data_IF_094944529539
#
_entry.id   IF_094944529539
#
_cell.length_a   1.000
_cell.length_b   1.000
_cell.length_c   1.000
_cell.angle_alpha   90.00
_cell.angle_beta   90.00
_cell.angle_gamma   90.00
#
_symmetry.space_group_name_H-M   'P 1'
#
loop_
_entity.id
_entity.type
_entity.pdbx_description
1 polymer ?
#
# COMPACT_ATOMS: atom_id res chain seq x y z
N UNK A 1 -41.35 25.63 25.48
CA UNK A 1 -40.02 26.22 25.18
C UNK A 1 -39.37 26.32 24.20
N UNK A 2 -39.50 27.00 23.45
CA UNK A 2 -38.47 27.54 22.19
C UNK A 2 -37.85 28.87 22.93
N UNK A 3 -36.44 28.44 22.37
CA UNK A 3 -35.10 29.66 22.14
C UNK A 3 -34.82 29.97 20.45
N UNK A 4 -34.62 31.12 20.34
CA UNK A 4 -34.45 30.87 18.80
C UNK A 4 -33.50 32.08 18.94
N UNK A 5 -32.15 32.64 18.81
CA UNK A 5 -31.66 33.39 18.23
C UNK A 5 -30.65 33.18 17.07
N UNK A 6 -30.36 34.65 16.09
CA UNK A 6 -31.04 34.28 14.86
C UNK A 6 -29.10 34.91 14.29
N UNK A 7 -29.22 34.38 13.12
CA UNK A 7 -28.47 35.20 12.23
C UNK A 7 -26.46 35.67 12.02
N UNK A 8 -25.82 35.30 10.90
CA UNK A 8 -25.80 36.33 10.50
C UNK A 8 -24.40 35.46 9.20
N UNK A 9 -24.50 36.15 8.07
CA UNK A 9 -23.78 35.41 6.63
C UNK A 9 -22.38 35.18 6.32
N UNK A 10 -21.89 35.23 5.37
CA UNK A 10 -20.77 35.25 4.83
C UNK A 10 -19.59 35.84 5.73
N UNK A 11 -18.18 34.65 5.42
CA UNK A 11 -16.76 35.20 4.75
C UNK A 11 -16.24 34.30 4.27
N UNK A 12 -15.52 34.50 3.10
CA UNK A 12 -14.91 33.89 2.36
C UNK A 12 -13.25 33.81 2.76
N UNK A 13 -12.56 32.95 2.98
CA UNK A 13 -10.69 32.79 3.46
C UNK A 13 -10.46 33.77 2.08
N UNK A 14 -9.54 34.55 2.99
CA UNK A 14 -9.01 35.72 2.27
C UNK A 14 -7.51 35.18 1.92
N UNK A 15 -6.67 34.79 0.71
CA UNK A 15 -6.06 34.59 -0.40
C UNK A 15 -4.51 35.98 0.83
N UNK A 16 -3.65 35.39 1.21
CA UNK A 16 -2.62 35.76 1.82
C UNK A 16 -1.58 36.40 1.24
N UNK A 17 -1.72 37.76 0.50
CA UNK A 17 -0.84 38.47 0.00
C UNK A 17 0.76 38.50 0.27
N UNK A 18 1.79 38.42 -0.30
CA UNK A 18 3.16 38.75 0.09
C UNK A 18 3.47 40.05 0.01
N UNK A 19 3.43 41.13 0.65
CA UNK A 19 4.08 42.15 0.14
C UNK A 19 5.17 43.05 -0.66
N UNK A 20 5.19 43.07 -1.85
CA UNK A 20 6.15 43.58 -3.25
C UNK A 20 6.69 45.29 -2.29
N UNK A 21 7.43 45.04 -1.87
CA UNK A 21 8.56 46.51 -1.58
C UNK A 21 8.87 46.83 -2.98
N UNK A 22 8.55 47.48 -3.74
CA UNK A 22 9.30 48.26 -5.00
C UNK A 22 9.91 49.18 -4.45
N UNK A 23 11.36 48.98 -4.52
CA UNK A 23 12.05 50.81 -4.13
C UNK A 23 12.92 50.80 -5.42
N UNK A 24 13.11 51.76 -6.41
CA UNK A 24 14.20 52.14 -7.06
C UNK A 24 15.55 52.10 -6.97
N UNK A 25 16.32 51.84 -8.14
CA UNK A 25 17.36 52.53 -8.66
C UNK A 25 18.68 51.69 -9.39
N UNK A 26 18.22 51.77 -10.59
CA UNK A 26 19.88 51.79 -11.33
C UNK A 26 20.52 50.58 -11.92
N UNK A 27 20.12 49.94 -12.92
CA UNK A 27 21.67 49.64 -13.68
C UNK A 27 20.77 48.71 -15.00
N UNK A 28 21.34 49.37 -16.23
CA UNK A 28 20.89 48.76 -17.55
C UNK A 28 22.16 47.96 -17.46
N UNK A 29 22.05 46.15 -18.03
CA UNK A 29 23.77 45.81 -18.36
C UNK A 29 22.57 44.79 -19.24
N UNK A 30 22.31 44.47 -20.29
CA UNK A 30 22.12 43.29 -21.35
C UNK A 30 22.53 42.52 -21.35
N UNK A 31 21.85 41.12 -21.48
CA UNK A 31 22.16 39.78 -21.67
C UNK A 31 21.15 39.11 -22.29
N UNK A 32 21.40 38.44 -23.98
CA UNK A 32 20.04 37.68 -24.36
C UNK A 32 20.61 36.07 -23.84
N UNK A 33 19.29 35.22 -22.96
CA UNK A 33 19.46 34.04 -23.72
C UNK A 33 17.97 33.58 -23.30
N UNK A 34 17.31 33.10 -24.31
CA UNK A 34 16.12 31.85 -24.29
C UNK A 34 16.36 30.99 -23.02
N UNK A 35 15.56 30.23 -21.83
CA UNK A 35 16.03 29.77 -21.11
C UNK A 35 14.74 29.12 -20.88
N UNK A 36 14.32 27.50 -21.64
CA UNK A 36 13.64 26.77 -21.36
C UNK A 36 13.56 26.37 -19.34
N UNK A 37 12.86 26.65 -19.21
CA UNK A 37 12.25 26.25 -17.45
C UNK A 37 12.81 25.16 -17.17
N UNK A 38 14.25 24.20 -16.70
CA UNK A 38 14.81 23.12 -16.59
C UNK A 38 14.24 22.74 -15.04
N UNK A 39 13.24 22.12 -15.31
CA UNK A 39 12.93 21.53 -13.70
C UNK A 39 14.09 20.41 -13.36
N UNK A 40 15.11 20.95 -12.65
CA UNK A 40 15.72 19.71 -11.57
C UNK A 40 15.31 19.24 -10.50
N UNK A 41 14.05 18.42 -11.06
CA UNK A 41 13.92 17.03 -9.86
C UNK A 41 14.84 16.31 -9.32
N UNK A 42 16.07 16.61 -9.34
CA UNK A 42 17.12 15.70 -9.09
C UNK A 42 17.81 15.74 -7.57
N UNK A 43 16.69 15.98 -6.88
CA UNK A 43 17.12 15.73 -5.08
C UNK A 43 16.85 14.87 -4.22
N UNK A 44 17.50 13.98 -5.04
CA UNK A 44 17.59 12.14 -3.65
C UNK A 44 16.44 12.12 -2.52
N UNK A 45 15.45 10.96 -2.46
CA UNK A 45 14.69 10.59 -1.63
C UNK A 45 15.28 9.44 -0.96
N UNK A 46 16.12 9.12 -1.41
CA UNK A 46 16.92 8.41 -0.59
C UNK A 46 18.71 8.97 -0.25
N UNK A 47 19.36 8.79 1.22
CA UNK A 47 20.41 9.68 1.52
C UNK A 47 21.62 8.16 1.46
N UNK A 48 20.76 7.32 1.48
CA UNK A 48 21.47 5.73 1.73
C UNK A 48 22.03 4.87 0.53
N UNK A 49 21.03 5.48 -0.74
CA UNK A 49 21.07 4.61 -1.95
C UNK A 49 21.77 5.14 -3.07
N UNK A 50 22.39 4.55 -3.61
CA UNK A 50 22.92 5.45 -4.64
C UNK A 50 22.38 5.14 -5.79
N UNK A 51 22.48 5.77 -6.98
CA UNK A 51 21.47 6.08 -7.91
C UNK A 51 22.04 4.68 -8.87
N UNK A 52 20.93 3.53 -9.22
CA UNK A 52 21.36 3.37 -10.46
C UNK A 52 21.91 3.86 -11.88
N UNK A 53 22.46 2.75 -12.49
CA UNK A 53 23.21 3.40 -13.73
C UNK A 53 21.81 3.49 -14.74
N UNK A 54 22.52 4.44 -15.86
CA UNK A 54 21.21 5.00 -16.74
C UNK A 54 20.63 3.98 -17.43
N UNK A 55 21.57 2.73 -17.49
CA UNK A 55 21.05 1.86 -18.67
C UNK A 55 20.87 0.69 -17.49
N UNK A 56 19.69 1.11 -16.64
CA UNK A 56 18.77 0.25 -16.01
C UNK A 56 17.77 -0.56 -16.37
N UNK A 57 17.23 -1.98 -16.19
CA UNK A 57 16.53 -2.81 -16.67
C UNK A 57 15.21 -1.99 -16.60
N UNK A 58 14.34 -1.41 -17.38
CA UNK A 58 12.95 -0.68 -17.75
C UNK A 58 11.99 -1.95 -17.54
N UNK A 59 10.58 -1.35 -17.29
CA UNK A 59 9.52 -2.55 -16.83
C UNK A 59 8.79 -2.37 -19.06
N UNK A 60 8.99 -1.49 -19.58
CA UNK A 60 9.35 -1.65 -21.26
C UNK A 60 10.36 -1.99 -21.97
N UNK A 61 10.64 -2.91 -22.12
CA UNK A 61 12.14 -2.82 -23.16
C UNK A 61 11.93 -1.87 -24.10
N UNK A 62 12.83 -0.81 -24.39
CA UNK A 62 13.27 0.07 -25.32
C UNK A 62 12.31 1.38 -25.14
N UNK A 63 11.70 1.76 -23.97
CA UNK A 63 10.90 3.26 -23.68
C UNK A 63 12.14 3.87 -23.40
N UNK A 64 12.05 5.12 -23.41
CA UNK A 64 12.52 5.79 -22.13
C UNK A 64 11.73 6.35 -20.94
N UNK A 65 12.97 6.48 -19.17
CA UNK A 65 11.95 6.30 -18.41
C UNK A 65 11.69 7.86 -18.42
N UNK A 66 10.56 7.82 -17.61
CA UNK A 66 9.82 9.57 -17.57
C UNK A 66 11.54 10.19 -16.34
N UNK A 67 11.30 11.74 -16.69
CA UNK A 67 12.39 12.80 -16.26
C UNK A 67 12.54 12.36 -14.84
N UNK A 68 11.30 12.34 -13.95
CA UNK A 68 11.42 11.92 -12.28
C UNK A 68 11.68 10.96 -12.02
N UNK A 69 12.39 9.82 -12.46
CA UNK A 69 12.52 8.71 -12.29
C UNK A 69 13.66 7.91 -12.81
N UNK A 70 14.92 8.55 -12.16
CA UNK A 70 16.49 8.89 -12.40
C UNK A 70 17.14 7.13 -11.65
N UNK A 71 16.46 6.83 -10.99
CA UNK A 71 16.98 5.21 -10.66
C UNK A 71 17.37 5.10 -9.27
N UNK A 72 17.62 6.40 -8.55
CA UNK A 72 17.54 6.61 -7.11
C UNK A 72 16.87 5.57 -6.18
N UNK A 73 15.93 5.57 -6.72
CA UNK A 73 15.01 4.86 -5.61
C UNK A 73 14.86 3.22 -6.09
N UNK A 74 14.91 2.22 -4.85
CA UNK A 74 15.40 0.82 -4.82
C UNK A 74 13.84 0.70 -5.63
N UNK A 75 14.17 -0.42 -6.70
CA UNK A 75 12.56 -0.66 -7.35
C UNK A 75 12.36 0.34 -8.72
N UNK A 76 13.16 0.94 -9.09
CA UNK A 76 12.63 1.59 -9.93
C UNK A 76 12.92 0.95 -11.35
N UNK A 77 12.07 0.73 -12.05
CA UNK A 77 11.90 0.39 -13.51
C UNK A 77 11.71 1.58 -14.52
N UNK A 78 11.39 2.54 -14.26
CA UNK A 78 10.71 3.33 -14.77
C UNK A 78 9.35 3.42 -15.24
N UNK A 79 8.93 2.46 -14.20
CA UNK A 79 6.95 2.71 -14.69
C UNK A 79 5.95 3.79 -13.84
N UNK A 80 5.94 4.36 -14.87
CA UNK A 80 4.77 5.72 -14.16
C UNK A 80 4.35 5.91 -15.54
N UNK A 81 2.69 4.99 -16.02
CA UNK A 81 2.68 5.61 -17.42
C UNK A 81 1.01 6.56 -17.32
N UNK A 82 0.78 7.24 -16.06
CA UNK A 82 -0.46 8.29 -15.70
C UNK A 82 0.51 9.23 -15.14
N UNK A 83 1.75 9.43 -14.92
CA UNK A 83 2.76 10.44 -14.22
C UNK A 83 2.14 10.84 -12.83
N UNK A 84 1.90 10.00 -11.93
CA UNK A 84 1.27 9.90 -10.76
C UNK A 84 2.83 10.50 -9.82
N UNK A 85 3.39 10.29 -10.31
CA UNK A 85 4.91 10.54 -9.53
C UNK A 85 5.93 11.83 -10.06
N UNK A 86 4.90 12.44 -10.52
CA UNK A 86 5.74 13.82 -11.65
C UNK A 86 5.88 14.78 -10.24
N UNK A 87 5.41 15.04 -9.20
CA UNK A 87 5.26 16.18 -8.27
C UNK A 87 6.85 14.84 -6.48
N UNK A 88 7.89 16.18 -6.62
CA UNK A 88 8.64 15.00 -6.00
C UNK A 88 8.06 14.67 -4.11
N UNK A 89 7.13 15.62 -3.78
CA UNK A 89 6.56 15.52 -2.43
C UNK A 89 5.04 14.23 -2.55
N UNK A 90 4.58 14.11 -3.41
CA UNK A 90 3.95 13.37 -3.78
C UNK A 90 4.41 11.76 -4.04
N UNK A 91 5.43 12.02 -5.01
CA UNK A 91 6.67 10.85 -5.19
C UNK A 91 6.87 10.03 -4.04
N UNK A 92 7.58 10.96 -2.56
CA UNK A 92 7.72 10.30 -1.54
C UNK A 92 6.72 10.07 -0.56
N UNK A 93 5.59 10.48 -0.58
CA UNK A 93 4.24 9.65 0.04
C UNK A 93 4.10 8.28 -0.99
N UNK A 94 4.08 8.52 -2.36
CA UNK A 94 3.96 7.06 -3.03
C UNK A 94 4.98 5.80 -2.51
N UNK A 95 6.16 6.57 -2.22
CA UNK A 95 7.06 5.57 -2.11
C UNK A 95 6.93 4.47 -0.27
N UNK A 96 6.33 5.75 0.18
CA UNK A 96 6.23 5.30 1.56
C UNK A 96 4.77 4.33 1.86
N UNK A 97 3.53 4.67 0.75
CA UNK A 97 2.67 4.01 0.46
C UNK A 97 3.18 2.62 0.41
N UNK A 98 3.93 2.36 -0.37
CA UNK A 98 4.28 1.42 -1.59
C UNK A 98 4.84 0.25 -0.28
N UNK A 99 5.69 1.11 0.35
CA UNK A 99 6.44 0.09 1.40
C UNK A 99 5.81 0.11 2.43
N UNK A 100 4.31 0.41 2.71
CA UNK A 100 3.65 0.10 4.15
C UNK A 100 2.53 -0.84 3.18
N UNK A 101 2.04 -1.10 2.14
CA UNK A 101 1.53 -2.02 1.56
C UNK A 101 2.06 -3.01 1.58
N UNK A 102 3.16 -3.32 0.62
CA UNK A 102 3.76 -4.17 0.32
C UNK A 102 4.41 -4.83 1.57
N UNK A 103 4.56 -4.56 2.72
CA UNK A 103 5.09 -5.05 4.14
C UNK A 103 3.63 -5.79 4.57
N UNK A 104 2.50 -5.46 4.80
CA UNK A 104 1.26 -5.66 5.29
C UNK A 104 0.74 -6.81 4.09
N UNK A 105 0.88 -6.73 2.85
CA UNK A 105 1.16 -7.80 2.10
C UNK A 105 1.61 -8.89 2.29
N UNK A 106 2.71 -9.01 2.32
CA UNK A 106 3.54 -9.94 2.46
C UNK A 106 3.03 -10.71 4.06
N UNK A 107 2.66 -10.18 5.00
CA UNK A 107 2.59 -10.65 6.30
C UNK A 107 1.04 -11.55 6.17
N UNK A 108 -0.02 -10.61 5.22
CA UNK A 108 -1.21 -11.63 5.06
C UNK A 108 -0.73 -12.62 3.98
N UNK A 109 -0.13 -12.41 2.97
CA UNK A 109 0.17 -13.70 2.23
C UNK A 109 0.73 -14.90 3.08
N UNK A 110 1.48 -14.55 3.97
CA UNK A 110 2.53 -15.82 4.79
C UNK A 110 0.90 -16.03 5.88
N UNK A 111 0.53 -14.99 6.60
CA UNK A 111 -0.45 -15.26 7.42
C UNK A 111 -1.80 -16.40 6.73
N UNK A 112 -2.14 -16.43 5.64
CA UNK A 112 -2.87 -17.59 4.78
C UNK A 112 -2.07 -18.63 4.70
N UNK A 113 -1.39 -18.79 3.95
CA UNK A 113 -0.47 -20.09 3.62
C UNK A 113 -0.13 -20.83 4.40
N UNK A 114 0.90 -20.13 5.70
CA UNK A 114 1.30 -21.15 6.58
C UNK A 114 0.72 -22.02 7.25
N UNK A 115 -0.85 -21.56 7.66
CA UNK A 115 -1.79 -22.00 8.78
C UNK A 115 -2.69 -23.25 7.70
N UNK A 116 -2.59 -22.71 6.21
CA UNK A 116 -3.43 -24.00 5.54
C UNK A 116 -2.54 -25.10 5.73
N UNK A 117 -1.37 -24.66 5.09
CA UNK A 117 -0.25 -25.34 4.75
C UNK A 117 0.16 -26.26 6.03
N UNK A 118 0.17 -26.02 7.17
CA UNK A 118 0.16 -26.43 8.77
C UNK A 118 -0.67 -27.43 8.46
N UNK A 119 -1.96 -26.82 7.99
CA UNK A 119 -3.42 -28.03 8.49
C UNK A 119 -2.92 -28.82 7.49
N UNK A 120 -2.79 -28.47 6.34
CA UNK A 120 -2.82 -29.92 5.37
C UNK A 120 -1.67 -31.21 6.27
N UNK A 121 -0.75 -30.85 6.74
CA UNK A 121 0.27 -31.35 7.61
C UNK A 121 -0.60 -31.99 8.64
N UNK A 122 -1.38 -32.01 9.25
CA UNK A 122 -2.39 -32.38 10.56
C UNK A 122 -1.87 -31.64 11.75
N UNK A 123 -0.98 -30.40 11.94
CA UNK A 123 -0.51 -29.97 12.67
C UNK A 123 -1.94 -28.52 12.96
N UNK A 124 -2.74 -28.63 12.37
CA UNK A 124 -3.92 -27.51 12.73
C UNK A 124 -5.52 -27.72 12.31
N UNK A 125 -6.43 -27.93 12.86
CA UNK A 125 -7.80 -28.43 12.61
C UNK A 125 -8.67 -27.29 11.92
N UNK A 126 -9.65 -27.44 10.83
CA UNK A 126 -10.20 -26.09 10.86
C UNK A 126 -9.75 -24.78 10.57
N UNK A 127 -8.76 -24.47 9.55
CA UNK A 127 -8.27 -23.32 9.45
C UNK A 127 -8.82 -22.66 8.23
N UNK A 128 -9.40 -21.61 8.13
CA UNK A 128 -10.11 -21.02 7.14
C UNK A 128 -9.98 -19.43 7.15
N UNK A 129 -9.15 -18.72 6.64
CA UNK A 129 -8.51 -17.60 6.12
C UNK A 129 -9.90 -16.26 6.05
N UNK A 130 -10.88 -17.24 5.21
CA UNK A 130 -11.56 -16.02 4.53
C UNK A 130 -12.79 -16.03 5.81
N UNK A 131 -13.32 -17.07 6.31
CA UNK A 131 -14.29 -16.73 7.60
C UNK A 131 -13.40 -17.17 9.06
N UNK A 132 -12.54 -16.64 8.93
CA UNK A 132 -11.71 -16.52 10.63
C UNK A 132 -12.12 -15.05 11.00
N UNK A 133 -12.83 -14.11 10.71
CA UNK A 133 -13.36 -12.78 11.22
C UNK A 133 -14.44 -13.55 11.95
N UNK A 134 -15.42 -14.21 11.36
CA UNK A 134 -16.21 -14.65 11.48
C UNK A 134 -17.00 -15.24 13.33
N UNK A 135 -15.16 -16.45 13.42
CA UNK A 135 -15.42 -17.13 14.69
C UNK A 135 -15.13 -16.88 16.11
N UNK A 136 -16.07 -17.34 17.08
CA UNK A 136 -15.86 -16.74 18.54
C UNK A 136 -14.62 -16.55 18.85
N UNK A 137 -13.87 -15.79 19.45
CA UNK A 137 -13.29 -15.48 20.06
C UNK A 137 -13.24 -15.27 22.08
N UNK A 138 -12.05 -14.80 22.81
CA UNK A 138 -11.99 -14.60 24.01
C UNK A 138 -12.83 -13.25 24.31
N UNK A 139 -12.96 -12.23 23.75
CA UNK A 139 -13.49 -11.49 23.67
C UNK A 139 -14.46 -10.44 22.09
N UNK A 140 -15.50 -9.99 22.50
CA UNK A 140 -16.51 -9.49 21.48
C UNK A 140 -15.38 -8.82 20.37
N UNK A 141 -15.71 -9.18 18.78
CA UNK A 141 -14.79 -8.34 17.32
C UNK A 141 -14.91 -6.89 18.00
N UNK A 142 -16.10 -6.25 18.53
CA UNK A 142 -15.85 -4.51 18.89
C UNK A 142 -14.70 -4.59 19.91
N UNK A 143 -14.38 -5.33 20.73
CA UNK A 143 -13.76 -5.26 21.28
C UNK A 143 -12.26 -5.08 20.95
N UNK A 144 -12.33 -6.37 20.24
CA UNK A 144 -10.71 -6.75 19.68
C UNK A 144 -10.31 -5.26 18.79
N UNK A 145 -11.17 -5.33 17.87
CA UNK A 145 -11.53 -3.98 17.03
C UNK A 145 -10.51 -2.77 17.68
N UNK A 146 -11.42 -1.97 18.61
CA UNK A 146 -11.30 -0.95 19.44
C UNK A 146 -9.58 -1.09 19.93
N UNK A 147 -9.66 -2.30 20.61
CA UNK A 147 -7.91 -2.81 20.75
C UNK A 147 -6.79 -2.20 19.67
N UNK A 148 -7.30 -2.99 18.74
CA UNK A 148 -6.64 -2.87 17.45
C UNK A 148 -6.26 -1.48 16.81
N UNK A 149 -6.95 -0.56 16.97
CA UNK A 149 -7.34 1.31 16.41
C UNK A 149 -6.40 1.56 17.44
N UNK A 150 -6.46 1.62 19.15
CA UNK A 150 -5.72 1.95 19.93
C UNK A 150 -4.27 2.02 19.49
N UNK A 151 -3.91 0.52 19.38
CA UNK A 151 -2.69 0.35 19.46
C UNK A 151 -2.14 0.63 18.09
N UNK A 152 -2.48 0.41 16.75
CA UNK A 152 -2.30 0.39 15.84
C UNK A 152 -2.11 1.98 15.46
N UNK A 153 -3.33 2.92 15.69
CA UNK A 153 -3.29 4.13 15.33
C UNK A 153 -1.91 4.72 16.71
N UNK A 154 -1.62 4.37 17.62
CA UNK A 154 -0.32 4.66 18.74
C UNK A 154 0.86 4.47 17.71
N UNK A 155 0.82 3.43 16.32
CA UNK A 155 2.37 2.88 16.16
C UNK A 155 2.13 3.66 14.62
N UNK A 156 1.49 4.21 14.11
CA UNK A 156 0.82 4.74 12.91
C UNK A 156 1.34 6.15 13.14
N UNK A 157 0.17 6.52 13.86
CA UNK A 157 0.85 8.01 14.20
C UNK A 157 2.06 8.69 14.75
N UNK A 158 2.92 7.45 15.19
CA UNK A 158 4.11 7.88 15.35
C UNK A 158 4.61 7.64 14.12
N UNK A 159 4.54 6.56 13.33
CA UNK A 159 5.44 6.43 11.88
C UNK A 159 4.77 7.93 10.89
N UNK A 160 3.28 8.33 11.01
CA UNK A 160 3.16 9.64 10.69
C UNK A 160 3.53 11.03 10.73
N UNK A 161 4.30 11.08 12.28
CA UNK A 161 4.61 12.15 12.60
C UNK A 161 6.26 12.19 12.26
N UNK A 162 7.20 10.84 12.19
CA UNK A 162 8.44 10.85 11.29
C UNK A 162 8.16 11.21 9.58
N UNK A 163 7.19 10.84 9.18
CA UNK A 163 6.86 11.29 7.75
C UNK A 163 6.98 12.63 7.29
N UNK A 164 5.99 13.60 8.56
CA UNK A 164 5.99 15.03 8.62
C UNK A 164 7.35 15.70 8.88
N UNK A 165 8.06 15.32 10.12
CA UNK A 165 8.77 15.31 10.23
C UNK A 165 9.91 14.88 10.94
N UNK A 166 10.99 13.86 9.71
CA UNK A 166 12.11 13.46 9.82
C UNK A 166 13.00 13.69 11.20
N UNK A 167 13.18 12.61 12.19
CA UNK A 167 13.79 12.59 13.21
C UNK A 167 13.33 13.14 14.54
N UNK A 168 12.02 13.29 14.16
CA UNK A 168 10.67 13.78 15.30
C UNK A 168 10.30 12.61 16.54
N UNK A 169 10.91 11.46 15.56
CA UNK A 169 10.28 10.30 16.72
C UNK A 169 11.93 9.28 16.80
N UNK A 170 12.32 9.77 17.69
CA UNK A 170 13.49 8.64 17.90
C UNK A 170 13.21 7.12 18.43
N UNK A 171 13.88 6.33 18.61
CA UNK A 171 13.75 4.50 18.44
C UNK A 171 14.48 4.49 19.63
N UNK A 172 15.50 5.03 19.58
CA UNK A 172 17.04 5.00 20.56
C UNK A 172 16.98 6.20 21.36
N UNK A 173 17.66 5.65 22.50
CA UNK A 173 17.94 6.76 23.48
C UNK A 173 19.16 7.28 23.26
N UNK A 174 18.67 8.59 23.33
CA UNK A 174 19.81 9.47 22.95
C UNK A 174 21.05 9.41 23.68
N UNK A 175 21.83 9.26 23.24
CA UNK A 175 23.04 8.93 23.83
C UNK A 175 23.94 10.26 24.38
N UNK A 176 24.18 10.99 25.31
CA UNK A 176 24.96 12.62 25.05
C UNK A 176 25.69 12.49 24.57
N UNK A 177 26.69 11.64 23.88
CA UNK A 177 28.32 11.32 23.36
C UNK A 177 28.28 10.81 22.09
N UNK A 178 26.96 10.53 21.82
CA UNK A 178 26.92 9.82 20.07
C UNK A 178 25.63 10.21 19.72
N UNK A 179 25.71 11.28 18.57
CA UNK A 179 24.73 11.35 17.38
C UNK A 179 24.30 9.96 16.67
N UNK A 180 22.67 9.71 16.86
CA UNK A 180 22.48 8.08 16.02
C UNK A 180 22.31 8.99 14.79
N UNK A 181 22.50 8.04 14.17
CA UNK A 181 22.61 8.45 12.21
C UNK A 181 21.48 9.03 11.92
N UNK A 182 20.95 9.85 11.36
CA UNK A 182 19.69 9.67 11.10
C UNK A 182 18.76 8.92 9.92
N UNK A 183 18.00 7.92 10.19
CA UNK A 183 17.79 6.93 9.55
C UNK A 183 16.41 7.56 8.22
N UNK A 184 16.74 6.91 7.23
CA UNK A 184 15.84 7.07 6.05
C UNK A 184 14.06 6.87 6.53
N UNK A 185 13.58 8.09 6.31
CA UNK A 185 11.59 7.83 6.30
C UNK A 185 11.09 6.37 5.74
N UNK A 186 10.95 5.66 6.59
CA UNK A 186 10.30 4.36 6.18
C UNK A 186 11.25 3.08 6.33
N UNK A 187 12.89 3.48 6.97
CA UNK A 187 13.66 2.25 7.30
C UNK A 187 14.02 3.14 9.10
N UNK A 188 12.88 2.63 9.94
CA UNK A 188 13.95 3.21 11.37
C UNK A 188 14.59 2.48 11.78
N UNK A 189 15.06 1.49 11.42
CA UNK A 189 16.50 0.49 12.09
C UNK A 189 16.71 1.00 13.69
N UNK A 190 17.55 0.36 14.03
CA UNK A 190 17.84 0.62 15.66
C UNK A 190 17.31 -1.08 15.97
N UNK A 191 17.79 -1.31 17.40
CA UNK A 191 17.31 -2.69 17.48
C UNK A 191 16.38 -3.07 17.96
N UNK A 192 15.38 -2.12 18.12
CA UNK A 192 13.90 -2.95 18.20
C UNK A 192 13.48 -3.20 16.18
N UNK A 193 14.07 -2.46 15.59
CA UNK A 193 13.43 -2.62 14.06
C UNK A 193 15.00 -3.45 13.26
N UNK A 194 15.73 -3.51 13.34
CA UNK A 194 17.28 -3.91 12.93
C UNK A 194 18.36 -4.65 13.89
N UNK A 195 17.83 -5.78 14.89
CA UNK A 195 18.96 -5.94 15.68
C UNK A 195 19.74 -6.61 15.21
N UNK A 196 20.34 -7.10 13.74
CA UNK A 196 21.21 -7.52 13.04
C UNK A 196 21.99 -6.48 12.20
N UNK A 197 21.42 -5.02 12.37
CA UNK A 197 22.10 -3.83 11.76
C UNK A 197 22.10 -4.22 9.94
N UNK A 198 21.34 -5.20 9.67
CA UNK A 198 21.65 -5.07 7.91
C UNK A 198 21.18 -3.76 6.98
N UNK A 199 20.56 -2.97 7.62
CA UNK A 199 20.01 -2.03 7.16
C UNK A 199 20.78 -0.59 6.97
N UNK A 200 21.84 -0.84 8.32
CA UNK A 200 23.09 0.61 8.10
C UNK A 200 24.47 -0.11 7.73
N UNK A 201 24.80 0.54 6.51
CA UNK A 201 25.93 -0.11 5.92
C UNK A 201 25.98 0.43 4.47
N UNK A 202 26.95 -0.11 3.53
CA UNK A 202 27.24 0.82 2.04
C UNK A 202 25.84 0.74 1.30
N UNK A 203 26.26 1.39 0.72
CA UNK A 203 24.87 2.16 -0.04
C UNK A 203 24.43 0.86 -1.01
N UNK A 204 25.41 0.09 -1.62
CA UNK A 204 25.11 -0.82 -2.53
C UNK A 204 24.15 -1.85 -1.90
N UNK A 205 24.68 -2.57 -1.24
CA UNK A 205 23.91 -3.99 -0.44
C UNK A 205 22.89 -3.39 -0.04
N UNK A 206 22.84 -2.03 0.74
CA UNK A 206 21.30 -1.67 0.97
C UNK A 206 20.11 -1.77 0.23
N UNK A 207 20.49 -0.54 -0.92
CA UNK A 207 19.91 -0.75 -2.43
C UNK A 207 19.48 -2.29 -2.80
N UNK A 208 19.85 -3.18 -2.58
CA UNK A 208 20.09 -4.31 -3.03
C UNK A 208 18.73 -5.25 -2.20
N UNK A 209 18.75 -4.69 -0.84
CA UNK A 209 17.80 -5.58 0.30
C UNK A 209 16.51 -4.77 -0.27
N UNK A 210 16.48 -3.23 0.36
CA UNK A 210 15.28 -2.67 -0.55
C UNK A 210 14.78 -2.85 -1.56
N UNK A 211 15.16 -3.43 -2.61
CA UNK A 211 14.99 -3.64 -3.69
C UNK A 211 14.04 -5.15 -3.77
N UNK A 212 15.10 -5.78 -3.17
CA UNK A 212 14.11 -6.94 -2.74
C UNK A 212 13.02 -7.21 -1.83
N UNK A 213 12.64 -6.40 -1.19
CA UNK A 213 11.77 -5.81 -0.27
C UNK A 213 10.70 -5.81 -1.30
N UNK A 214 11.00 -4.54 -1.82
CA UNK A 214 9.97 -3.47 -2.56
C UNK A 214 9.17 -5.20 -3.49
N UNK A 215 10.17 -6.00 -4.19
CA UNK A 215 10.13 -6.59 -5.09
C UNK A 215 9.05 -7.90 -4.66
N UNK A 216 9.36 -8.31 -3.85
CA UNK A 216 9.06 -9.14 -2.69
C UNK A 216 6.78 -8.83 -2.16
N UNK A 217 7.48 -7.39 -1.91
CA UNK A 217 6.11 -6.49 -1.40
C UNK A 217 5.14 -6.39 -2.74
N UNK A 218 5.22 -6.35 -3.88
CA UNK A 218 4.54 -5.97 -5.27
C UNK A 218 4.02 -7.36 -5.86
N UNK A 219 5.22 -8.23 -5.57
CA UNK A 219 4.53 -9.59 -5.65
C UNK A 219 3.56 -10.20 -4.65
N UNK A 220 3.60 -10.13 -3.62
CA UNK A 220 2.68 -10.05 -2.17
C UNK A 220 1.28 -9.30 -2.26
N UNK A 221 1.75 -7.97 -3.11
CA UNK A 221 0.07 -7.71 -2.96
C UNK A 221 -0.60 -8.13 -4.39
N UNK A 222 -0.06 -8.98 -5.27
CA UNK A 222 -0.62 -9.15 -6.32
C UNK A 222 -1.92 -10.23 -5.54
N UNK A 223 -0.49 -10.95 -4.80
CA UNK A 223 -1.04 -12.37 -4.53
C UNK A 223 -2.22 -12.43 -3.54
N UNK A 224 -2.32 -11.56 -2.58
CA UNK A 224 -3.32 -11.23 -1.62
C UNK A 224 -4.75 -10.89 -2.86
N UNK A 225 -4.28 -9.71 -3.84
CA UNK A 225 -5.67 -9.96 -4.72
C UNK A 225 -6.17 -11.13 -5.45
N UNK A 226 -4.86 -11.82 -5.59
CA UNK A 226 -5.52 -13.07 -6.39
C UNK A 226 -5.76 -13.99 -5.44
N UNK A 227 -5.91 -14.20 -3.97
CA UNK A 227 -6.44 -15.14 -2.77
C UNK A 227 -7.89 -14.81 -2.72
N UNK A 228 -7.93 -13.26 -2.81
CA UNK A 228 -9.42 -12.78 -2.31
C UNK A 228 -10.40 -12.84 -3.35
N UNK A 229 -10.13 -12.84 -4.86
CA UNK A 229 -10.54 -13.55 -5.92
C UNK A 229 -10.79 -14.65 -6.00
N UNK A 230 -9.78 -15.51 -5.77
CA UNK A 230 -10.08 -16.85 -5.34
C UNK A 230 -11.10 -17.32 -4.93
N UNK A 231 -10.93 -16.97 -3.36
CA UNK A 231 -11.82 -17.26 -2.22
C UNK A 231 -13.49 -17.09 -3.35
N UNK A 232 -13.82 -15.60 -3.33
CA UNK A 232 -14.88 -15.55 -4.15
C UNK A 232 -15.71 -16.16 -4.84
N UNK A 233 -14.32 -16.36 -6.01
CA UNK A 233 -15.41 -17.86 -7.52
C UNK A 233 -15.29 -18.87 -7.06
N UNK A 234 -14.07 -19.68 -6.05
CA UNK A 234 -14.66 -21.05 -6.38
C UNK A 234 -15.43 -21.23 -4.69
N UNK A 235 -15.67 -20.70 -3.94
CA UNK A 235 -16.71 -20.86 -2.87
C UNK A 235 -16.20 -21.12 -1.31
N UNK A 236 -15.09 -20.05 -1.68
CA UNK A 236 -14.23 -20.04 0.19
C UNK A 236 -13.18 -21.37 -0.42
N UNK A 237 -12.99 -21.69 -0.97
CA UNK A 237 -12.05 -22.72 -0.97
C UNK A 237 -10.57 -21.99 -0.73
N UNK A 238 -9.71 -22.96 0.13
CA UNK A 238 -8.60 -21.92 -0.08
C UNK A 238 -7.48 -21.97 -0.67
N UNK A 239 -6.28 -21.46 -1.03
CA UNK A 239 -5.61 -20.85 -2.27
C UNK A 239 -4.77 -21.93 -2.84
N UNK A 240 -4.61 -22.69 -1.99
CA UNK A 240 -3.39 -23.93 -1.87
C UNK A 240 -4.39 -24.84 -2.85
N UNK A 241 -5.87 -25.16 -2.11
CA UNK A 241 -6.41 -26.18 -3.06
C UNK A 241 -6.82 -25.79 -4.52
N UNK A 242 -7.13 -24.54 -4.71
CA UNK A 242 -7.56 -24.12 -5.88
C UNK A 242 -5.92 -24.13 -7.15
N UNK A 243 -4.50 -24.45 -6.18
CA UNK A 243 -3.40 -24.58 -6.58
C UNK A 243 -3.32 -26.15 -7.07
N UNK A 244 -3.75 -26.80 -6.46
CA UNK A 244 -4.13 -28.51 -6.59
C UNK A 244 -4.83 -28.84 -7.06
N UNK A 245 -5.99 -28.71 -7.59
CA UNK A 245 -7.02 -28.74 -8.76
C UNK A 245 -6.52 -28.22 -9.82
N UNK A 246 -6.04 -26.94 -10.11
CA UNK A 246 -5.32 -26.15 -11.31
C UNK A 246 -3.95 -26.96 -11.97
N UNK A 247 -3.06 -27.81 -10.48
CA UNK A 247 -2.05 -28.73 -11.23
C UNK A 247 -2.79 -30.27 -11.71
N UNK A 248 -3.72 -30.64 -10.96
CA UNK A 248 -4.23 -31.64 -11.44
C UNK A 248 -5.08 -31.46 -12.58
N UNK A 249 -5.38 -30.97 -13.28
CA UNK A 249 -6.02 -30.69 -14.96
C UNK A 249 -5.72 -28.87 -15.19
N UNK A 250 -4.83 -28.59 -15.43
CA UNK A 250 -4.65 -27.22 -15.82
C UNK A 250 -5.63 -26.78 -17.13
N UNK A 251 -5.89 -27.68 -17.99
CA UNK A 251 -6.54 -27.23 -18.77
C UNK A 251 -8.56 -27.09 -18.73
N UNK A 252 -8.31 -27.89 -17.71
CA UNK A 252 -10.15 -27.69 -17.44
C UNK A 252 -10.64 -26.98 -15.85
N UNK A 253 -9.78 -26.60 -15.32
CA UNK A 253 -9.44 -26.02 -13.80
C UNK A 253 -9.07 -24.89 -13.94
N UNK A 254 -9.50 -23.86 -14.73
CA UNK A 254 -9.55 -22.50 -14.71
C UNK A 254 -10.54 -21.09 -14.67
N UNK A 255 -9.97 -19.70 -15.03
CA UNK A 255 -11.39 -19.04 -14.42
C UNK A 255 -12.21 -18.87 -15.40
N UNK A 256 -12.08 -19.78 -16.70
CA UNK A 256 -12.44 -19.87 -17.43
C UNK A 256 -13.86 -20.58 -17.33
N UNK A 257 -13.36 -22.09 -16.75
CA UNK A 257 -14.32 -22.83 -16.46
C UNK A 257 -15.14 -22.66 -15.41
N UNK A 258 -14.69 -22.11 -14.27
CA UNK A 258 -15.28 -21.53 -13.02
C UNK A 258 -16.73 -20.10 -13.53
N UNK A 259 -16.12 -19.30 -14.17
CA UNK A 259 -16.56 -18.30 -14.79
C UNK A 259 -18.51 -18.79 -15.37
N UNK A 260 -18.24 -20.07 -16.02
CA UNK A 260 -19.08 -21.29 -17.08
C UNK A 260 -20.14 -21.49 -16.30
N UNK A 261 -19.65 -22.14 -15.18
CA UNK A 261 -19.97 -22.84 -13.88
C UNK A 261 -21.02 -22.18 -12.94
N UNK A 262 -20.44 -20.37 -12.69
CA UNK A 262 -21.05 -19.73 -11.84
C UNK A 262 -21.83 -19.04 -12.60
N UNK A 263 -21.99 -19.23 -13.94
CA UNK A 263 -23.03 -18.59 -14.78
C UNK A 263 -24.50 -20.05 -14.98
N UNK A 264 -24.06 -20.85 -15.00
CA UNK A 264 -24.83 -21.86 -14.38
C UNK A 264 -25.59 -21.83 -13.56
N UNK A 265 -24.85 -22.39 -12.09
CA UNK A 265 -25.23 -22.03 -10.94
C UNK A 265 -26.06 -20.82 -10.64
N UNK A 266 -26.04 -19.24 -11.00
CA UNK A 266 -26.71 -18.42 -11.39
C UNK A 266 -27.57 -18.60 -11.85
N UNK A 267 -28.15 -19.20 -13.17
CA UNK A 267 -29.24 -19.59 -14.10
C UNK A 267 -29.64 -20.62 -13.20
N UNK A 268 -29.41 -21.19 -11.97
CA UNK A 268 -30.56 -22.34 -11.62
C UNK A 268 -30.25 -21.27 -10.11
N UNK A 269 -30.10 -20.70 -10.03
CA UNK A 269 -30.22 -19.98 -8.39
C UNK A 269 -31.09 -19.01 -8.40
N UNK A 270 -31.28 -18.13 -10.07
CA UNK A 270 -32.02 -16.89 -10.58
C UNK A 270 -33.42 -17.89 -10.60
N UNK A 271 -33.86 -19.19 -10.63
CA UNK A 271 -34.76 -19.69 -11.13
C UNK A 271 -35.51 -20.13 -9.87
N UNK A 272 -34.71 -20.34 -8.72
CA UNK A 272 -35.18 -20.90 -7.36
C UNK A 272 -35.36 -19.40 -6.43
N UNK A 273 -34.36 -18.48 -6.67
CA UNK A 273 -34.98 -17.17 -5.70
C UNK A 273 -36.29 -16.63 -6.54
N UNK A 274 -36.39 -16.71 -7.42
CA UNK A 274 -37.96 -16.23 -8.15
C UNK A 274 -39.38 -16.88 -7.35
N UNK A 275 -38.55 -17.90 -6.68
CA UNK A 275 -40.04 -18.72 -6.33
C UNK A 275 -39.87 -18.97 -4.68
N UNK A 276 -38.58 -17.98 -3.68
CA UNK A 276 -38.31 -17.77 -2.79
C UNK A 276 -39.17 -16.48 -2.29
N UNK A 277 -38.35 -15.80 -3.59
CA UNK A 277 -38.84 -14.37 -3.08
C UNK A 277 -40.70 -13.69 -2.65
N UNK A 278 -41.16 -15.13 -2.67
CA UNK A 278 -42.64 -15.09 -2.27
C UNK A 278 -42.94 -15.12 -0.83
N UNK A 279 -41.70 -15.83 -0.15
CA UNK A 279 -41.87 -15.98 1.28
C UNK A 279 -41.07 -15.35 2.66
N UNK A 280 -40.14 -14.50 2.17
CA UNK A 280 -39.52 -13.54 3.44
C UNK A 280 -38.92 -12.12 3.67
N UNK A 281 -39.59 -11.39 3.49
CA UNK A 281 -39.19 -9.91 3.89
C UNK A 281 -39.20 -10.01 5.50
N UNK A 282 -37.55 -10.01 5.66
CA UNK A 282 -37.15 -9.96 7.30
C UNK A 282 -35.83 -10.45 7.35
N UNK A 283 -34.22 -10.01 6.99
CA UNK A 283 -33.03 -9.91 7.07
C UNK A 283 -32.46 -9.20 6.68
N UNK A 284 -31.91 -8.47 7.69
CA UNK A 284 -30.78 -7.54 6.78
C UNK A 284 -30.02 -8.57 6.92
N UNK A 285 -28.59 -8.73 6.11
CA UNK A 285 -27.18 -9.23 6.01
C UNK A 285 -26.78 -8.55 5.18
N UNK A 286 -25.38 -7.81 5.70
CA UNK A 286 -24.60 -6.79 5.88
C UNK A 286 -23.67 -7.98 4.76
N UNK A 287 -23.67 -8.56 3.31
CA UNK A 287 -22.49 -8.63 2.41
C UNK A 287 -22.06 -7.72 1.32
N UNK A 288 -21.48 -6.72 1.11
CA UNK A 288 -20.93 -5.92 0.54
C UNK A 288 -20.03 -6.60 -1.03
N UNK A 289 -21.22 -6.91 -1.36
CA UNK A 289 -21.01 -7.59 -2.54
C UNK A 289 -20.35 -7.08 -3.85
N UNK A 290 -18.88 -7.12 -4.13
CA UNK A 290 -18.48 -6.24 -5.13
C UNK A 290 -18.97 -5.87 -6.02
N UNK A 291 -19.70 -4.77 -6.89
CA UNK A 291 -20.53 -4.20 -7.61
C UNK A 291 -20.24 -5.45 -8.85
N UNK A 292 -21.12 -6.92 -8.94
CA UNK A 292 -20.55 -7.44 -9.94
C UNK A 292 -21.58 -6.78 -11.40
N UNK A 293 -21.18 -5.83 -11.80
CA UNK A 293 -21.54 -5.70 -13.52
C UNK A 293 -20.31 -6.56 -14.76
N UNK A 294 -21.00 -7.88 -14.98
CA UNK A 294 -20.32 -8.25 -16.03
C UNK A 294 -21.04 -7.72 -17.44
#
# INVERSE_FOLDING_TARGET
MALSIASTALSSVPNRELPLKLNSSGKISKCSLLGKTRVNATKGVSTVCEPLPPDRPLWFPGSSPPEWLDGSLPGDFGFDPLGLGSDPELLKWFAQAELIHGRWAMLAVSGILIPEWLERLGFIDDFNWYNAGAREYFADHTTLFVVQLALMGWVEGRRWADMINPGCVDIEPKLPHKTNPKPDVGYPGGLWFDPFMWGRGSPEPVMVLRTKEIKNGRLAMLAFVGFWFQAIYTGNNDPIDNLFAHLADPGHRNIFSLCVEMKRMKGYLWKEMEVLDNFSEGGLSTHFCFKEGC
#
